data_IF_545988173484
#
_entry.id   IF_545988173484
#
_cell.length_a   1.000
_cell.length_b   1.000
_cell.length_c   1.000
_cell.angle_alpha   90.00
_cell.angle_beta   90.00
_cell.angle_gamma   90.00
#
_symmetry.space_group_name_H-M   'P 1'
#
loop_
_entity.id
_entity.type
_entity.pdbx_description
1 polymer ?
#
# COMPACT_ATOMS: atom_id res chain seq x y z
N UNK A 1 -10.69 13.22 -59.87
CA UNK A 1 -11.12 11.95 -59.44
C UNK A 1 -10.47 12.21 -58.18
N UNK A 2 -11.60 12.42 -57.13
CA UNK A 2 -11.78 12.42 -55.69
C UNK A 2 -11.60 11.32 -54.81
N UNK A 3 -10.64 10.34 -54.19
CA UNK A 3 -10.44 9.41 -53.24
C UNK A 3 -10.84 10.21 -52.21
N UNK A 4 -12.06 10.00 -51.84
CA UNK A 4 -13.08 9.92 -50.61
C UNK A 4 -12.26 8.30 -49.25
N UNK A 5 -11.43 8.36 -48.59
CA UNK A 5 -10.64 7.97 -47.54
C UNK A 5 -11.87 7.50 -46.60
N UNK A 6 -12.76 6.29 -46.12
CA UNK A 6 -13.27 6.21 -45.13
C UNK A 6 -12.56 5.29 -44.41
N UNK A 7 -12.16 6.35 -43.39
CA UNK A 7 -11.85 6.08 -42.08
C UNK A 7 -12.69 4.64 -41.36
N UNK A 8 -12.00 3.37 -41.14
CA UNK A 8 -12.67 2.08 -40.48
C UNK A 8 -13.11 3.08 -38.84
N UNK A 9 -14.60 3.47 -38.60
CA UNK A 9 -14.93 3.56 -36.99
C UNK A 9 -14.24 1.95 -36.09
N UNK A 10 -13.64 2.22 -35.18
CA UNK A 10 -12.90 1.06 -34.71
C UNK A 10 -14.28 1.28 -33.21
N UNK A 11 -14.74 0.47 -33.50
CA UNK A 11 -15.42 0.56 -32.07
C UNK A 11 -15.17 0.00 -30.84
N UNK A 12 -14.28 0.89 -30.02
CA UNK A 12 -12.92 0.50 -28.90
C UNK A 12 -14.58 -0.08 -27.70
N UNK A 13 -14.93 -1.17 -27.62
CA UNK A 13 -15.28 -1.99 -26.71
C UNK A 13 -14.92 -2.08 -25.49
N UNK A 14 -15.18 -0.91 -24.79
CA UNK A 14 -14.91 -0.88 -23.26
C UNK A 14 -15.24 -2.12 -22.24
N UNK A 15 -14.50 -3.05 -22.40
CA UNK A 15 -14.89 -4.21 -21.48
C UNK A 15 -14.86 -3.75 -20.22
N UNK A 16 -16.58 -3.16 -19.85
CA UNK A 16 -16.95 -2.65 -18.45
C UNK A 16 -16.62 -4.08 -17.73
N UNK A 17 -15.91 -4.61 -16.97
CA UNK A 17 -15.44 -5.08 -15.98
C UNK A 17 -16.62 -5.64 -14.90
N UNK A 18 -17.59 -6.13 -15.30
CA UNK A 18 -18.82 -6.45 -14.27
C UNK A 18 -18.93 -6.32 -13.41
N UNK A 19 -18.90 -5.87 -12.26
CA UNK A 19 -19.52 -5.77 -10.29
C UNK A 19 -19.65 -6.75 -10.61
N UNK A 20 -19.74 -7.65 -9.16
CA UNK A 20 -20.74 -9.07 -8.98
C UNK A 20 -21.91 -8.64 -8.01
N UNK A 21 -22.82 -9.06 -7.96
CA UNK A 21 -23.50 -8.91 -6.96
C UNK A 21 -23.15 -9.13 -5.45
N UNK A 22 -23.70 -8.81 -4.63
CA UNK A 22 -23.42 -9.32 -2.84
C UNK A 22 -24.07 -10.78 -3.22
N UNK A 23 -24.90 -11.64 -3.67
CA UNK A 23 -25.54 -12.85 -3.45
C UNK A 23 -24.29 -13.83 -4.18
N UNK A 24 -23.91 -13.25 -5.52
CA UNK A 24 -22.74 -13.98 -6.05
C UNK A 24 -21.89 -14.32 -5.47
N UNK A 25 -21.44 -13.35 -4.37
CA UNK A 25 -20.46 -13.53 -3.33
C UNK A 25 -20.20 -14.54 -2.48
N UNK A 26 -21.52 -14.37 -1.76
CA UNK A 26 -21.97 -14.86 -0.70
C UNK A 26 -22.00 -16.36 -1.31
N UNK A 27 -22.49 -17.19 -2.37
CA UNK A 27 -22.54 -18.35 -2.69
C UNK A 27 -21.58 -19.02 -3.28
N UNK A 28 -20.35 -18.07 -3.46
CA UNK A 28 -18.99 -18.55 -3.56
C UNK A 28 -18.06 -18.30 -2.57
N UNK A 29 -18.70 -17.98 -1.19
CA UNK A 29 -17.91 -18.10 -0.10
C UNK A 29 -17.85 -19.07 0.95
N UNK A 30 -16.79 -19.41 1.18
CA UNK A 30 -16.69 -20.57 2.12
C UNK A 30 -17.57 -21.45 3.03
N UNK A 31 -17.43 -19.31 3.91
CA UNK A 31 -17.98 -19.30 5.14
C UNK A 31 -19.34 -18.49 5.32
N UNK A 32 -19.60 -18.18 6.67
CA UNK A 32 -20.55 -17.44 6.48
C UNK A 32 -20.53 -15.44 6.32
N UNK A 33 -21.59 -15.88 5.35
CA UNK A 33 -21.69 -14.08 5.10
C UNK A 33 -23.14 -13.47 4.72
N UNK A 34 -23.36 -12.37 4.96
CA UNK A 34 -24.52 -11.90 5.21
C UNK A 34 -24.98 -10.56 4.22
N UNK A 35 -25.81 -10.07 3.57
CA UNK A 35 -26.05 -9.17 2.51
C UNK A 35 -27.13 -8.36 3.35
N UNK A 36 -26.81 -7.04 3.71
CA UNK A 36 -28.11 -5.93 4.00
C UNK A 36 -28.38 -4.40 3.09
N UNK A 37 -29.32 -4.97 2.12
CA UNK A 37 -29.52 -3.74 1.84
C UNK A 37 -29.64 -2.56 2.10
N UNK A 38 -30.34 -2.41 2.95
CA UNK A 38 -30.93 -1.17 3.74
C UNK A 38 -29.65 -0.56 4.64
N UNK A 39 -28.81 -0.98 4.72
CA UNK A 39 -27.60 -0.35 5.54
C UNK A 39 -26.18 -0.47 4.29
N UNK A 40 -26.48 -0.75 2.78
CA UNK A 40 -25.22 -1.39 1.68
C UNK A 40 -24.07 -2.37 2.63
N UNK A 41 -24.55 -2.58 3.40
CA UNK A 41 -23.52 -3.62 3.89
C UNK A 41 -23.25 -4.89 3.66
N UNK A 42 -22.39 -5.81 3.26
CA UNK A 42 -21.69 -6.72 3.35
C UNK A 42 -20.91 -7.25 4.79
N UNK A 43 -21.18 -8.30 5.60
CA UNK A 43 -20.87 -8.52 6.43
C UNK A 43 -20.02 -10.59 6.70
N UNK A 44 -19.16 -10.53 6.85
CA UNK A 44 -18.29 -12.13 6.73
C UNK A 44 -18.47 -12.32 8.44
N UNK A 45 -19.02 -13.29 8.15
CA UNK A 45 -19.83 -13.78 9.86
C UNK A 45 -18.82 -14.99 10.27
N UNK A 46 -18.25 -15.82 9.52
CA UNK A 46 -17.50 -16.72 9.80
C UNK A 46 -16.42 -16.89 8.53
N UNK A 47 -14.90 -17.67 9.33
CA UNK A 47 -14.08 -17.73 8.42
C UNK A 47 -14.22 -18.21 7.59
N UNK A 48 -13.80 -18.36 5.55
CA UNK A 48 -13.73 -18.50 5.13
C UNK A 48 -12.84 -18.10 3.58
N UNK A 49 -13.09 -18.33 2.29
CA UNK A 49 -11.85 -18.36 1.57
C UNK A 49 -13.28 -18.03 0.25
N UNK A 50 -12.93 -16.52 -0.92
CA UNK A 50 -13.54 -16.60 -1.93
C UNK A 50 -13.00 -17.22 -2.73
N UNK A 51 -14.35 -17.70 -3.75
CA UNK A 51 -13.68 -18.72 -4.71
C UNK A 51 -15.14 -18.48 -5.54
N UNK A 52 -14.63 -17.53 -6.66
CA UNK A 52 -15.37 -16.89 -7.97
C UNK A 52 -14.81 -17.66 -8.75
N UNK A 53 -16.53 -17.97 -9.26
CA UNK A 53 -16.03 -18.78 -10.76
C UNK A 53 -15.30 -17.56 -11.97
N UNK A 54 -13.76 -17.04 -11.80
CA UNK A 54 -13.24 -16.28 -12.74
C UNK A 54 -12.37 -17.01 -13.24
N UNK A 55 -11.65 -16.80 -14.52
CA UNK A 55 -10.71 -16.59 -15.53
C UNK A 55 -9.55 -16.21 -14.96
N UNK A 56 -8.30 -16.14 -15.29
CA UNK A 56 -6.95 -15.38 -14.66
C UNK A 56 -6.69 -15.25 -13.03
N UNK A 57 -6.89 -16.07 -12.95
CA UNK A 57 -6.57 -16.55 -11.08
C UNK A 57 -6.99 -15.40 -10.47
N UNK A 58 -8.33 -14.74 -10.86
CA UNK A 58 -9.03 -13.99 -10.13
C UNK A 58 -10.04 -14.46 -9.09
N UNK A 59 -10.37 -16.02 -8.55
CA UNK A 59 -11.10 -16.47 -7.98
C UNK A 59 -11.37 -15.68 -6.83
N UNK A 60 -10.71 -15.61 -6.62
CA UNK A 60 -10.14 -14.89 -4.84
C UNK A 60 -10.52 -13.05 -4.76
N UNK A 61 -10.60 -12.40 -5.68
CA UNK A 61 -10.59 -11.13 -6.00
C UNK A 61 -12.12 -10.80 -6.31
N UNK A 62 -13.24 -9.94 -5.20
CA UNK A 62 -14.07 -9.27 -5.35
C UNK A 62 -14.15 -8.23 -6.47
N UNK A 63 -14.73 -7.72 -6.96
CA UNK A 63 -15.10 -6.61 -7.98
C UNK A 63 -16.37 -6.17 -7.12
N UNK A 64 -16.10 -5.03 -6.26
CA UNK A 64 -17.21 -4.75 -5.03
C UNK A 64 -18.04 -3.67 -5.70
N UNK A 65 -19.43 -4.35 -5.76
CA UNK A 65 -20.52 -3.47 -6.71
C UNK A 65 -20.51 -2.34 -6.00
N UNK A 66 -21.11 -1.16 -6.83
CA UNK A 66 -21.20 0.30 -6.06
C UNK A 66 -22.38 0.12 -4.96
N UNK A 67 -23.25 -0.44 -4.78
CA UNK A 67 -24.32 -0.57 -4.01
C UNK A 67 -24.04 -1.57 -2.63
N UNK A 68 -22.62 -1.60 -2.41
CA UNK A 68 -22.06 -1.99 -1.13
C UNK A 68 -21.27 -0.88 -0.82
N UNK A 69 -21.66 0.20 -0.01
CA UNK A 69 -20.88 1.33 0.56
C UNK A 69 -19.48 0.73 1.92
N UNK A 70 -20.16 -0.53 2.74
CA UNK A 70 -19.47 -1.04 3.70
C UNK A 70 -19.47 -2.60 3.85
N UNK A 71 -18.00 -2.97 3.78
CA UNK A 71 -17.39 -4.54 4.02
C UNK A 71 -17.44 -4.73 5.49
N UNK A 72 -17.77 -5.63 6.42
CA UNK A 72 -17.61 -5.83 7.55
C UNK A 72 -16.76 -7.15 8.31
N UNK A 73 -15.52 -7.60 8.19
CA UNK A 73 -15.15 -8.57 8.52
C UNK A 73 -15.34 -9.00 9.98
N UNK A 74 -16.04 -10.06 10.53
CA UNK A 74 -16.74 -9.94 12.06
C UNK A 74 -15.09 -10.60 12.61
N UNK A 75 -15.29 -10.43 13.94
CA UNK A 75 -14.87 -10.75 15.14
C UNK A 75 -14.24 -12.71 14.87
N UNK A 76 -13.23 -12.68 14.88
CA UNK A 76 -12.27 -14.37 14.61
C UNK A 76 -12.75 -14.55 13.57
N UNK A 77 -12.73 -13.91 12.48
CA UNK A 77 -13.19 -14.11 11.49
C UNK A 77 -11.66 -14.26 10.43
N UNK A 78 -10.96 -15.26 9.45
CA UNK A 78 -10.54 -15.14 8.74
C UNK A 78 -11.09 -14.91 6.87
N UNK A 79 -11.21 -14.22 6.36
CA UNK A 79 -11.77 -13.91 5.07
C UNK A 79 -10.48 -14.06 3.76
N UNK A 80 -9.79 -15.21 3.05
CA UNK A 80 -9.14 -15.45 2.75
C UNK A 80 -9.73 -15.09 0.98
N UNK A 81 -9.57 -13.91 0.61
CA UNK A 81 -10.09 -13.05 -0.35
C UNK A 81 -9.09 -11.72 -0.99
N UNK A 82 -9.58 -11.41 -1.75
CA UNK A 82 -9.07 -9.50 -1.73
C UNK A 82 -10.04 -8.78 -2.29
N UNK A 83 -10.34 -7.51 -2.39
CA UNK A 83 -11.39 -6.30 -2.42
C UNK A 83 -10.97 -5.64 -3.16
N UNK A 84 -11.78 -5.32 -4.67
CA UNK A 84 -11.42 -4.51 -5.05
C UNK A 84 -12.61 -3.37 -5.63
N UNK A 85 -12.36 -2.33 -5.34
CA UNK A 85 -13.66 -1.24 -5.26
C UNK A 85 -13.68 -0.31 -6.43
N UNK A 86 -14.83 0.52 -6.72
CA UNK A 86 -15.12 1.54 -8.14
C UNK A 86 -15.81 2.34 -7.55
N UNK A 87 -16.29 2.43 -6.23
CA UNK A 87 -17.57 3.64 -5.69
C UNK A 87 -16.53 4.02 -4.01
N UNK A 88 -16.90 4.70 -2.99
CA UNK A 88 -17.12 4.57 -2.00
C UNK A 88 -17.08 3.97 -1.26
N UNK A 89 -16.42 3.20 -0.45
CA UNK A 89 -16.71 1.70 0.04
C UNK A 89 -15.09 1.83 1.44
N UNK A 90 -15.76 1.41 2.61
CA UNK A 90 -15.38 1.32 3.85
C UNK A 90 -15.53 -0.38 4.04
N UNK A 91 -14.11 -0.57 4.24
CA UNK A 91 -13.52 -2.45 4.66
C UNK A 91 -13.25 -2.36 6.21
N UNK A 92 -14.09 -2.59 6.90
CA UNK A 92 -13.39 -2.66 8.77
C UNK A 92 -13.47 -3.83 9.27
N UNK A 93 -12.78 -4.23 10.26
CA UNK A 93 -12.94 -5.40 10.83
C UNK A 93 -13.41 -4.95 12.22
N UNK A 94 -14.17 -5.58 12.77
CA UNK A 94 -14.86 -5.68 14.28
C UNK A 94 -13.83 -5.50 15.25
N UNK A 95 -12.91 -6.20 14.90
CA UNK A 95 -11.42 -6.65 16.01
C UNK A 95 -10.33 -6.26 15.02
N UNK A 96 -9.56 -5.35 15.45
CA UNK A 96 -8.03 -4.99 14.64
C UNK A 96 -6.89 -6.68 14.69
N UNK A 97 -7.39 -7.50 15.75
CA UNK A 97 -6.05 -8.31 15.78
C UNK A 97 -6.82 -10.11 15.62
N UNK A 98 -7.96 -10.01 15.22
CA UNK A 98 -8.87 -11.09 15.26
C UNK A 98 -10.24 -11.21 13.85
N UNK A 99 -9.84 -9.83 12.90
CA UNK A 99 -10.74 -9.51 11.81
C UNK A 99 -9.58 -9.56 10.79
N UNK A 100 -9.57 -10.90 10.00
CA UNK A 100 -8.44 -10.73 9.34
C UNK A 100 -8.49 -11.32 7.89
N UNK A 101 -7.69 -10.35 6.77
CA UNK A 101 -8.10 -10.34 5.47
C UNK A 101 -6.63 -11.36 5.20
N UNK A 102 -6.73 -12.28 4.42
CA UNK A 102 -5.81 -13.25 4.15
C UNK A 102 -5.85 -13.48 2.54
N UNK A 103 -4.23 -13.11 1.86
CA UNK A 103 -4.36 -13.37 0.68
C UNK A 103 -3.43 -15.14 -0.05
N UNK A 104 -2.42 -15.01 0.27
CA UNK A 104 -1.63 -16.37 0.32
C UNK A 104 -0.85 -16.62 0.90
N UNK A 105 -0.36 -18.98 1.20
CA UNK A 105 1.13 -18.35 1.81
C UNK A 105 2.00 -18.53 0.69
N UNK A 106 2.05 -18.75 -0.64
CA UNK A 106 2.95 -18.47 -1.32
C UNK A 106 3.88 -17.36 -1.47
N UNK A 107 4.88 -18.05 -1.20
CA UNK A 107 6.08 -16.61 -1.71
C UNK A 107 6.23 -16.62 -3.39
N UNK A 108 6.00 -15.37 -3.67
CA UNK A 108 6.46 -15.13 -5.41
C UNK A 108 5.17 -15.15 -6.12
N UNK A 109 3.65 -15.13 -5.33
CA UNK A 109 2.74 -15.35 -6.12
C UNK A 109 2.29 -15.28 -7.46
N UNK A 110 2.85 -13.85 -7.57
CA UNK A 110 2.60 -13.04 -9.03
C UNK A 110 3.72 -14.00 -10.00
N UNK A 111 5.16 -13.41 -9.47
CA UNK A 111 6.07 -13.81 -10.99
C UNK A 111 5.83 -15.66 -10.91
N UNK A 112 5.63 -16.24 -9.86
CA UNK A 112 5.44 -17.81 -10.63
C UNK A 112 4.41 -18.08 -11.47
N UNK A 113 3.92 -17.16 -11.67
CA UNK A 113 2.73 -16.94 -12.80
C UNK A 113 2.68 -15.96 -13.88
N UNK A 114 3.73 -15.48 -14.02
CA UNK A 114 3.97 -14.72 -14.94
C UNK A 114 3.06 -13.21 -14.62
N UNK A 115 2.81 -12.64 -13.88
CA UNK A 115 1.69 -11.84 -13.88
C UNK A 115 2.91 -10.83 -13.20
N UNK A 116 2.16 -9.40 -13.57
CA UNK A 116 2.48 -7.93 -13.33
C UNK A 116 1.75 -7.63 -12.20
N UNK A 117 2.62 -7.68 -11.05
CA UNK A 117 2.49 -8.40 -9.72
C UNK A 117 1.65 -6.81 -9.13
N UNK A 118 1.88 -5.55 -10.13
CA UNK A 118 1.72 -4.51 -9.75
C UNK A 118 -0.53 -4.27 -10.06
N UNK A 119 -0.67 -5.05 -10.65
CA UNK A 119 -2.30 -5.31 -11.10
C UNK A 119 -2.83 -6.02 -10.09
N UNK A 120 -2.61 -6.25 -9.17
CA UNK A 120 -3.06 -7.37 -8.04
C UNK A 120 -2.62 -7.14 -6.30
N UNK A 121 -3.74 -6.59 -5.58
CA UNK A 121 -3.62 -5.77 -4.47
C UNK A 121 -4.61 -6.41 -3.41
N UNK A 122 -4.63 -6.76 -2.19
CA UNK A 122 -5.45 -7.01 -1.09
C UNK A 122 -6.56 -6.42 -1.32
N UNK A 123 -6.23 -4.84 -1.44
CA UNK A 123 -7.45 -3.88 -1.45
C UNK A 123 -7.05 -2.78 -2.33
N UNK A 124 -8.04 -2.86 -3.86
CA UNK A 124 -7.47 -1.97 -4.50
C UNK A 124 -8.55 -0.93 -4.75
N UNK A 125 -8.51 0.44 -5.00
CA UNK A 125 -9.81 1.33 -5.45
C UNK A 125 -9.32 1.53 -6.75
N UNK A 126 -10.42 1.99 -7.37
CA UNK A 126 -10.28 1.92 -8.48
C UNK A 126 -11.17 3.13 -9.12
N UNK A 127 -11.87 3.84 -7.86
CA UNK A 127 -12.48 4.79 -8.16
C UNK A 127 -13.52 5.38 -6.66
N UNK A 128 -13.62 6.62 -6.35
CA UNK A 128 -14.39 7.16 -5.13
C UNK A 128 -13.28 6.33 -3.96
N UNK A 129 -13.65 6.74 -2.86
CA UNK A 129 -13.20 7.12 -1.68
C UNK A 129 -12.44 5.44 -1.18
N UNK A 130 -11.82 4.86 -0.89
CA UNK A 130 -11.29 3.46 0.15
C UNK A 130 -10.71 3.90 1.32
N UNK A 131 -11.74 3.56 2.52
CA UNK A 131 -11.44 3.49 3.74
C UNK A 131 -11.08 2.01 4.18
N UNK A 132 -10.02 1.77 4.87
CA UNK A 132 -9.40 0.06 5.69
C UNK A 132 -9.10 0.29 7.07
N UNK A 133 -10.42 -0.29 8.01
CA UNK A 133 -9.87 0.22 9.45
C UNK A 133 -10.21 -0.71 10.10
N UNK A 134 -9.26 -0.99 10.99
CA UNK A 134 -9.16 -1.71 12.52
C UNK A 134 -9.35 -3.16 11.74
N UNK A 135 -8.30 -3.81 11.22
CA UNK A 135 -8.05 -5.29 10.83
C UNK A 135 -6.66 -5.76 10.77
N UNK A 136 -6.35 -6.75 10.47
CA UNK A 136 -5.27 -7.19 10.17
C UNK A 136 -5.33 -7.81 8.73
N UNK A 137 -4.48 -7.36 7.37
CA UNK A 137 -4.65 -7.77 6.37
C UNK A 137 -2.70 -8.97 6.42
N UNK A 138 -3.07 -9.95 6.29
CA UNK A 138 -1.87 -10.88 6.37
C UNK A 138 -1.70 -11.46 4.45
N UNK A 139 -0.26 -11.70 4.34
CA UNK A 139 0.16 -12.36 3.23
C UNK A 139 -0.65 -12.20 2.09
N UNK A 140 -0.35 -10.76 1.43
CA UNK A 140 -1.53 -10.17 0.46
C UNK A 140 -0.69 -11.27 -1.24
N UNK A 141 -1.88 -11.15 -2.02
CA UNK A 141 -1.52 -11.73 -3.33
C UNK A 141 -0.09 -11.10 -4.32
N UNK A 142 -0.12 -9.83 -3.62
CA UNK A 142 0.95 -8.31 -3.94
C UNK A 142 0.77 -7.52 -3.78
N UNK A 143 -0.01 -6.47 -3.87
CA UNK A 143 0.19 -5.37 -3.11
C UNK A 143 -1.12 -5.17 -1.83
N UNK A 144 -0.23 -4.52 -0.80
CA UNK A 144 -1.45 -4.50 0.42
C UNK A 144 -3.02 -3.04 -0.09
N UNK A 145 -2.51 -2.30 -0.16
CA UNK A 145 -3.45 -1.07 -0.37
C UNK A 145 -2.49 -0.13 -1.80
N UNK A 146 -3.70 -0.40 -2.87
CA UNK A 146 -3.78 0.40 -4.11
C UNK A 146 -4.56 1.32 -4.41
N UNK A 147 -4.80 2.53 -4.70
CA UNK A 147 -5.43 3.35 -4.88
C UNK A 147 -4.93 4.00 -6.36
N UNK A 148 -3.78 3.48 -6.60
CA UNK A 148 -3.52 4.27 -8.14
C UNK A 148 -3.60 6.28 -7.82
N UNK A 149 -4.52 6.68 -8.30
CA UNK A 149 -4.43 8.22 -8.48
C UNK A 149 -5.97 8.58 -7.11
N UNK A 150 -6.38 7.54 -7.13
CA UNK A 150 -7.80 7.26 -6.08
C UNK A 150 -7.50 7.32 -4.55
N UNK A 151 -7.80 8.41 -3.72
CA UNK A 151 -7.90 8.45 -2.42
C UNK A 151 -8.35 7.18 -1.60
N UNK A 152 -7.13 7.05 -0.69
CA UNK A 152 -7.27 5.35 0.60
C UNK A 152 -6.90 5.90 1.66
N UNK A 153 -7.69 5.72 2.48
CA UNK A 153 -7.15 6.02 4.14
C UNK A 153 -6.91 4.40 4.75
N UNK A 154 -5.84 4.21 5.71
CA UNK A 154 -5.80 3.27 6.40
C UNK A 154 -5.79 3.78 7.84
N UNK A 155 -6.49 3.09 8.87
CA UNK A 155 -6.58 3.24 10.30
C UNK A 155 -6.95 2.25 10.97
N UNK A 156 -5.49 2.00 11.89
CA UNK A 156 -5.71 0.95 12.84
C UNK A 156 -5.50 -0.58 12.30
N UNK A 157 -4.97 -0.04 11.15
CA UNK A 157 -4.66 -1.67 10.32
C UNK A 157 -3.30 -2.11 10.99
N UNK A 158 -3.17 -3.23 10.50
CA UNK A 158 -2.10 -4.21 10.27
C UNK A 158 -1.58 -5.19 9.21
N UNK A 159 -0.57 -4.69 8.67
CA UNK A 159 0.02 -5.52 6.96
C UNK A 159 1.23 -5.91 6.96
N UNK A 160 0.62 -7.20 7.18
CA UNK A 160 2.00 -8.18 7.77
C UNK A 160 1.74 -9.39 6.05
N UNK A 161 3.40 -9.57 5.89
CA UNK A 161 3.84 -10.81 4.98
C UNK A 161 4.84 -11.08 6.23
N UNK A 162 3.95 -12.25 5.92
CA UNK A 162 5.40 -13.06 7.29
C UNK A 162 5.83 -14.57 6.35
N UNK A 163 5.95 -14.28 5.43
CA UNK A 163 6.50 -15.48 4.49
C UNK A 163 8.09 -14.88 4.10
N UNK A 164 8.83 -13.94 4.40
CA UNK A 164 9.43 -13.21 4.68
C UNK A 164 10.24 -12.36 3.83
N UNK A 165 9.10 -11.74 2.32
CA UNK A 165 9.29 -10.49 1.97
C UNK A 165 10.15 -10.71 0.84
N UNK A 166 10.74 -11.82 0.07
CA UNK A 166 11.62 -11.87 -0.63
C UNK A 166 10.85 -12.66 -1.94
N UNK A 167 10.35 -11.02 -3.02
CA UNK A 167 9.95 -11.52 -4.03
C UNK A 167 8.53 -11.28 -4.17
N UNK A 168 7.86 -11.18 -3.23
CA UNK A 168 6.11 -11.43 -3.12
C UNK A 168 5.56 -9.98 -3.21
N UNK A 169 6.23 -9.12 -3.94
CA UNK A 169 5.79 -7.58 -3.96
C UNK A 169 4.76 -6.92 -3.32
N UNK A 170 4.70 -7.67 -1.75
CA UNK A 170 3.63 -7.39 -0.87
C UNK A 170 4.04 -5.25 -0.55
N UNK A 171 4.00 -4.37 -1.50
CA UNK A 171 4.27 -3.31 -1.11
C UNK A 171 3.06 -2.92 -0.03
N UNK A 172 3.36 -1.96 1.18
CA UNK A 172 2.27 -1.44 1.52
C UNK A 172 0.82 -0.60 0.96
N UNK A 173 1.33 0.50 1.54
CA UNK A 173 0.39 1.65 1.09
C UNK A 173 0.74 2.65 -0.17
N UNK A 174 -0.39 2.47 -1.30
CA UNK A 174 0.05 3.51 -2.41
C UNK A 174 -1.60 3.83 -3.22
N UNK A 175 -1.95 5.29 -2.25
CA UNK A 175 -3.04 6.22 -2.25
C UNK A 175 -2.74 7.14 -3.08
N UNK A 176 -3.70 7.97 -3.63
CA UNK A 176 -3.41 9.25 -4.52
C UNK A 176 -3.35 10.38 -3.59
N UNK A 177 -3.85 11.70 -3.93
CA UNK A 177 -4.03 13.03 -3.31
C UNK A 177 -4.82 12.81 -1.72
N UNK A 178 -4.14 13.27 -0.65
CA UNK A 178 -5.40 13.19 0.34
C UNK A 178 -5.52 12.58 0.96
N UNK A 179 -4.64 10.96 0.90
CA UNK A 179 -4.89 10.16 1.55
C UNK A 179 -3.83 9.57 3.05
N UNK A 180 -4.77 8.68 3.42
CA UNK A 180 -3.58 9.06 5.16
C UNK A 180 -3.54 7.85 5.54
N UNK A 181 -2.37 7.56 6.81
CA UNK A 181 -2.45 6.17 7.01
C UNK A 181 -2.13 6.77 8.47
N UNK A 182 -2.97 6.34 9.31
CA UNK A 182 -2.85 6.43 10.68
C UNK A 182 -3.23 5.16 11.76
N UNK A 183 -2.23 5.05 13.04
CA UNK A 183 -1.94 4.28 13.96
C UNK A 183 -1.82 2.59 13.65
N UNK A 184 -1.12 2.86 12.09
CA UNK A 184 -0.83 1.37 11.26
C UNK A 184 0.34 0.87 12.00
N UNK A 185 0.42 -0.56 11.47
CA UNK A 185 1.57 -1.69 11.84
C UNK A 185 2.25 -1.96 10.15
N UNK A 186 3.20 -1.99 9.79
CA UNK A 186 3.49 -2.82 8.51
C UNK A 186 4.46 -3.57 8.80
N UNK A 187 4.58 -4.66 8.02
CA UNK A 187 5.55 -5.81 8.15
C UNK A 187 6.06 -6.02 6.43
N UNK A 188 6.09 -5.47 5.80
CA UNK A 188 6.06 -5.51 4.31
C UNK A 188 7.76 -5.82 3.79
N UNK A 189 7.49 -7.11 2.79
CA UNK A 189 8.39 -7.28 2.13
C UNK A 189 9.01 -6.64 1.03
N UNK A 190 8.18 -5.29 0.76
CA UNK A 190 8.99 -4.22 -0.53
C UNK A 190 8.53 -2.72 0.16
N UNK A 191 8.04 -1.85 -0.83
CA UNK A 191 7.65 -0.40 -0.37
C UNK A 191 6.65 -0.78 0.66
N UNK A 192 7.02 0.31 1.47
CA UNK A 192 5.81 0.25 2.91
C UNK A 192 4.74 0.94 2.67
N UNK A 193 5.89 2.54 2.64
CA UNK A 193 4.55 3.69 1.86
C UNK A 193 5.39 4.30 0.87
N UNK A 194 4.49 4.41 0.15
CA UNK A 194 4.90 5.31 -1.54
C UNK A 194 4.18 6.27 -1.25
N UNK A 195 5.63 7.32 -1.25
CA UNK A 195 5.16 9.04 -1.50
C UNK A 195 4.98 9.64 -2.58
N UNK A 196 4.16 8.73 -3.76
CA UNK A 196 4.10 9.32 -5.09
C UNK A 196 3.48 10.62 -4.96
N UNK A 197 2.25 10.67 -4.62
CA UNK A 197 1.51 11.80 -4.06
C UNK A 197 1.38 12.56 -2.70
N UNK A 198 0.40 13.78 -2.58
CA UNK A 198 0.41 14.16 -1.41
C UNK A 198 -0.31 13.43 -0.23
N UNK A 199 0.38 13.05 1.08
CA UNK A 199 -0.65 12.19 1.97
C UNK A 199 0.00 12.06 3.36
N UNK A 200 -0.76 11.86 4.36
CA UNK A 200 -0.66 11.93 5.73
C UNK A 200 -0.42 10.78 6.24
N UNK A 201 0.93 11.03 7.35
CA UNK A 201 0.94 9.59 8.04
C UNK A 201 1.04 9.59 9.59
N UNK A 202 0.68 8.85 9.98
CA UNK A 202 0.73 9.48 11.93
C UNK A 202 0.64 8.32 12.53
N UNK A 203 1.89 8.26 13.85
CA UNK A 203 1.53 7.50 15.01
C UNK A 203 1.75 5.47 14.02
N UNK A 204 2.40 4.85 13.15
CA UNK A 204 3.06 4.56 12.08
C UNK A 204 4.26 3.51 12.49
N UNK A 205 4.17 2.51 12.90
CA UNK A 205 5.32 1.36 13.36
C UNK A 205 5.60 0.59 11.57
N UNK A 206 6.53 0.87 10.89
CA UNK A 206 7.08 -0.41 10.35
C UNK A 206 8.20 -0.99 10.96
N UNK A 207 8.41 -2.35 10.42
CA UNK A 207 9.06 -3.51 10.59
C UNK A 207 10.25 -3.73 9.56
N UNK A 208 11.16 -3.39 9.43
CA UNK A 208 11.77 -3.39 8.19
C UNK A 208 12.10 -4.94 7.93
N UNK A 209 11.72 -5.65 7.28
CA UNK A 209 11.77 -7.67 6.63
C UNK A 209 12.60 -7.12 5.91
N UNK A 210 13.13 -8.48 4.59
CA UNK A 210 14.11 -8.65 3.69
C UNK A 210 12.96 -7.51 2.74
N UNK A 211 13.96 -6.93 1.73
CA UNK A 211 13.32 -6.20 0.68
C UNK A 211 12.44 -4.87 1.27
N UNK A 212 12.28 -4.98 2.64
CA UNK A 212 11.38 -3.59 2.82
C UNK A 212 11.66 -2.10 2.55
N UNK A 213 11.53 -1.38 2.00
CA UNK A 213 11.68 0.02 2.47
C UNK A 213 10.67 0.92 2.53
N UNK A 214 11.52 1.69 3.91
CA UNK A 214 9.95 2.27 4.62
C UNK A 214 9.30 3.19 3.50
N UNK A 215 10.00 4.46 3.38
CA UNK A 215 9.88 5.60 2.36
C UNK A 215 9.99 5.34 0.90
N UNK A 216 9.44 5.06 -0.06
CA UNK A 216 9.78 5.27 -1.38
C UNK A 216 9.23 6.03 -2.45
N UNK A 217 9.99 6.76 -2.70
CA UNK A 217 9.53 8.41 -3.61
C UNK A 217 9.54 8.09 -5.16
N UNK A 218 10.17 6.80 -5.75
CA UNK A 218 9.61 6.82 -6.95
C UNK A 218 10.30 5.50 -7.58
N UNK A 219 9.61 5.00 -8.72
CA UNK A 219 10.62 4.03 -10.06
C UNK A 219 10.25 4.77 -11.17
N UNK A 220 9.73 5.66 -11.16
CA UNK A 220 9.42 6.73 -12.15
C UNK A 220 9.01 8.44 -12.07
N UNK A 221 9.31 9.08 -13.18
CA UNK A 221 8.52 10.68 -12.57
C UNK A 221 6.93 10.16 -12.87
N UNK A 222 6.17 10.34 -11.59
CA UNK A 222 5.00 10.84 -11.04
C UNK A 222 4.33 11.76 -11.63
N UNK A 223 4.83 12.90 -10.45
CA UNK A 223 4.65 14.30 -10.22
C UNK A 223 5.21 14.71 -8.77
N UNK A 224 4.81 16.02 -8.71
CA UNK A 224 5.49 16.65 -7.30
C UNK A 224 4.19 16.24 -5.88
N UNK A 225 5.03 16.16 -5.27
CA UNK A 225 4.23 15.65 -3.94
C UNK A 225 4.69 16.50 -2.39
N UNK A 226 3.57 16.20 -1.84
CA UNK A 226 4.03 16.64 -0.31
C UNK A 226 3.95 15.66 0.73
N UNK A 227 4.61 15.29 1.73
CA UNK A 227 4.43 14.14 2.59
C UNK A 227 4.67 14.77 3.98
N UNK A 228 3.20 14.51 4.76
CA UNK A 228 3.36 15.48 6.26
C UNK A 228 3.48 13.67 6.98
N UNK A 229 4.62 13.84 7.84
CA UNK A 229 4.68 12.57 8.46
C UNK A 229 4.72 12.61 10.59
N UNK A 230 4.55 12.22 10.90
CA UNK A 230 4.26 12.67 12.03
C UNK A 230 4.62 11.28 13.16
N UNK A 231 4.87 11.14 13.97
CA UNK A 231 5.20 9.70 15.22
C UNK A 231 5.27 8.26 14.43
N UNK A 232 6.07 8.17 13.76
CA UNK A 232 6.51 6.85 13.49
C UNK A 232 7.91 6.41 13.79
N UNK A 233 7.89 5.12 14.10
CA UNK A 233 8.32 4.43 14.37
C UNK A 233 8.97 3.31 13.71
N UNK A 234 10.55 2.79 13.20
CA UNK A 234 10.98 2.37 12.42
C UNK A 234 12.00 0.83 13.32
N UNK A 235 11.23 -0.15 13.10
CA UNK A 235 12.50 -0.92 13.82
C UNK A 235 13.17 -2.12 12.60
N UNK A 236 13.85 -3.30 13.55
CA UNK A 236 14.27 -4.35 12.85
C UNK A 236 16.04 -4.50 12.51
N UNK A 237 16.29 -5.30 11.36
CA UNK A 237 17.58 -5.39 11.20
C UNK A 237 17.62 -6.11 9.64
N UNK A 238 16.77 -5.90 9.00
CA UNK A 238 16.57 -6.23 7.74
C UNK A 238 16.05 -4.86 6.98
N UNK A 239 16.19 -5.57 5.40
CA UNK A 239 15.99 -4.18 4.05
C UNK A 239 15.78 -4.45 2.84
N UNK A 240 16.15 -3.46 2.16
CA UNK A 240 16.09 -3.72 0.87
C UNK A 240 17.45 -3.51 0.69
N UNK A 241 18.46 -4.63 -0.13
CA UNK A 241 19.60 -4.46 -0.79
C UNK A 241 20.91 -4.37 0.40
N UNK A 242 21.81 -4.24 -0.20
CA UNK A 242 23.18 -4.38 0.47
C UNK A 242 22.89 -2.99 2.14
N UNK A 243 21.92 -1.76 1.55
CA UNK A 243 21.95 0.00 2.40
C UNK A 243 20.99 -0.74 3.63
N UNK A 244 19.83 -1.27 2.87
CA UNK A 244 18.55 -1.06 3.79
C UNK A 244 18.22 0.16 3.90
N UNK A 245 17.99 0.93 3.04
CA UNK A 245 17.88 2.43 3.19
C UNK A 245 16.31 2.91 3.83
N UNK A 246 16.62 3.66 4.31
CA UNK A 246 14.90 4.21 5.63
C UNK A 246 14.30 4.88 3.82
N UNK A 247 15.00 6.03 3.42
CA UNK A 247 14.00 6.63 2.27
C UNK A 247 14.87 5.86 0.34
N UNK A 248 14.09 5.97 -0.05
CA UNK A 248 14.82 5.35 -1.25
C UNK A 248 14.00 6.27 -2.72
N UNK A 249 14.47 6.61 -3.46
CA UNK A 249 14.07 7.34 -4.68
C UNK A 249 15.42 6.40 -5.76
N UNK A 250 14.47 6.04 -7.11
CA UNK A 250 15.13 4.52 -7.75
C UNK A 250 15.46 5.52 -8.81
N UNK A 251 14.15 6.19 -9.13
CA UNK A 251 14.26 7.18 -10.32
C UNK A 251 12.83 7.51 -10.47
N UNK A 252 12.66 9.26 -11.87
CA UNK A 252 11.89 10.68 -11.64
C UNK A 252 12.65 11.65 -11.50
N UNK A 253 11.91 12.76 -11.93
CA UNK A 253 12.32 13.54 -11.64
C UNK A 253 11.68 14.70 -11.64
N UNK A 254 10.68 14.45 -10.53
CA UNK A 254 9.69 15.30 -9.63
C UNK A 254 10.00 15.85 -8.57
N UNK A 255 9.53 17.06 -8.03
CA UNK A 255 9.85 17.63 -6.47
C UNK A 255 9.21 16.97 -5.52
N UNK A 256 9.80 16.41 -4.38
CA UNK A 256 9.18 16.11 -3.23
C UNK A 256 9.75 16.87 -2.32
N UNK A 257 8.64 17.00 -1.48
CA UNK A 257 8.75 17.81 -0.15
C UNK A 257 8.12 16.78 1.35
N UNK A 258 8.77 16.78 1.54
CA UNK A 258 8.56 15.68 3.13
C UNK A 258 8.62 16.40 4.09
N UNK A 259 7.92 16.74 5.09
CA UNK A 259 7.79 16.97 6.31
C UNK A 259 7.80 16.38 7.43
N UNK A 260 8.65 15.73 8.87
CA UNK A 260 8.67 14.77 10.06
C UNK A 260 8.90 15.32 10.86
N UNK A 261 7.78 14.85 11.68
CA UNK A 261 7.81 15.34 12.99
C UNK A 261 7.74 14.03 14.04
N UNK A 262 8.87 13.66 14.59
CA UNK A 262 8.66 12.32 15.60
C UNK A 262 9.21 11.27 14.60
N UNK A 263 10.46 10.92 14.54
CA UNK A 263 10.93 10.05 13.58
C UNK A 263 11.50 8.93 14.68
N UNK A 264 11.81 7.77 15.00
CA UNK A 264 12.56 6.90 15.20
C UNK A 264 12.60 5.80 14.62
N UNK A 265 14.10 5.44 14.75
CA UNK A 265 15.00 4.71 13.25
C UNK A 265 15.93 4.03 14.51
N UNK A 266 14.96 2.70 14.42
CA UNK A 266 16.00 1.25 15.56
C UNK A 266 16.38 0.59 14.53
N UNK A 267 17.45 0.39 13.21
CA UNK A 267 18.18 -0.36 12.76
C UNK A 267 19.87 -0.02 12.56
N UNK A 268 20.43 -0.85 13.10
CA UNK A 268 22.39 0.17 13.17
C UNK A 268 22.86 -0.57 11.47
N UNK A 269 21.94 -1.11 10.95
CA UNK A 269 22.38 -1.40 9.45
C UNK A 269 21.70 -1.51 8.49
N UNK A 270 20.97 -0.44 8.25
CA UNK A 270 20.15 0.90 7.49
C UNK A 270 21.50 1.93 7.43
N UNK A 271 20.72 2.51 6.37
CA UNK A 271 20.95 3.42 5.92
C UNK A 271 19.61 4.50 5.74
N UNK A 272 20.46 5.86 6.01
CA UNK A 272 18.78 7.01 6.03
C UNK A 272 18.78 6.82 4.46
N UNK A 273 19.32 6.96 3.40
CA UNK A 273 19.58 7.69 1.98
C UNK A 273 19.87 6.55 0.86
N UNK A 274 18.84 6.27 -0.06
CA UNK A 274 19.68 5.72 -1.11
C UNK A 274 18.93 6.30 -2.19
N UNK A 275 19.59 7.18 -2.78
CA UNK A 275 18.38 8.71 -3.72
C UNK A 275 19.15 8.25 -5.14
N UNK A 276 18.58 7.96 -6.50
CA UNK A 276 19.44 7.61 -7.69
C UNK A 276 18.96 8.40 -8.71
N UNK A 277 17.52 9.11 -8.68
CA UNK A 277 16.91 9.84 -9.08
C UNK A 277 17.43 10.90 -9.54
N UNK A 278 16.72 11.82 -10.72
CA UNK A 278 16.98 13.38 -11.27
C UNK A 278 16.44 14.07 -10.14
N UNK A 279 15.42 13.73 -10.15
CA UNK A 279 14.27 14.59 -9.05
C UNK A 279 15.12 16.03 -8.10
N UNK A 280 14.35 16.19 -7.11
CA UNK A 280 14.22 17.05 -5.87
C UNK A 280 14.17 16.45 -4.85
N UNK A 281 14.44 16.31 -3.80
CA UNK A 281 14.12 16.30 -2.45
C UNK A 281 14.33 17.14 -1.69
N UNK A 282 13.14 17.67 -1.06
CA UNK A 282 13.25 18.63 0.06
C UNK A 282 12.52 18.01 1.36
N UNK A 283 13.76 17.37 2.57
CA UNK A 283 13.19 16.98 3.67
C UNK A 283 13.59 17.88 4.61
N UNK A 284 12.60 17.75 5.30
CA UNK A 284 12.80 18.81 6.95
C UNK A 284 12.45 17.45 8.21
N UNK A 285 13.36 16.85 8.89
CA UNK A 285 13.15 15.84 9.87
C UNK A 285 13.71 16.44 11.37
N UNK A 286 12.49 16.62 12.27
CA UNK A 286 12.07 17.40 13.79
C UNK A 286 12.15 15.87 14.67
N UNK A 287 12.67 16.27 15.94
CA UNK A 287 12.51 15.32 16.97
C UNK A 287 12.28 13.94 16.67
N UNK A 288 13.81 13.58 16.18
CA UNK A 288 14.05 12.86 15.50
C UNK A 288 15.11 11.36 16.38
N UNK A 289 15.14 10.56 16.16
CA UNK A 289 16.17 9.56 16.92
C UNK A 289 16.29 8.35 16.06
N UNK A 290 17.33 8.98 15.27
CA UNK A 290 17.70 8.15 13.80
C UNK A 290 19.12 7.37 14.08
N UNK A 291 19.08 6.05 14.36
CA UNK A 291 20.33 5.14 14.96
C UNK A 291 20.48 4.23 13.86
N UNK A 292 21.50 4.46 12.71
CA UNK A 292 21.69 4.09 11.33
C UNK A 292 23.12 3.95 11.27
N UNK A 293 23.47 2.88 10.28
CA UNK A 293 24.79 2.96 9.56
C UNK A 293 25.71 3.55 9.34
N UNK A 294 24.74 4.21 8.11
CA UNK A 294 25.71 5.20 7.28
C UNK A 294 24.24 6.15 7.15
N UNK A 295 24.59 7.49 6.71
CA UNK A 295 23.94 8.71 5.87
C UNK A 295 23.50 7.50 4.52
N UNK A 296 24.10 7.28 4.06
CA UNK A 296 23.92 6.98 2.07
C UNK A 296 24.37 7.60 1.47
N UNK A 297 23.46 8.14 0.35
CA UNK A 297 23.75 9.48 -0.64
C UNK A 297 23.91 10.60 -0.06
N UNK A 298 25.41 11.14 -0.38
CA UNK A 298 25.41 12.40 0.01
C UNK A 298 24.95 13.40 -0.91
N UNK A 299 25.09 13.40 -2.30
CA UNK A 299 25.02 14.47 -3.40
C UNK A 299 23.72 14.28 -3.78
N UNK A 300 22.52 15.11 -3.72
CA UNK A 300 21.39 14.99 -4.22
C UNK A 300 20.87 16.37 -3.87
N UNK A 301 20.06 16.58 -5.39
CA UNK A 301 19.13 17.88 -5.60
C UNK A 301 18.49 17.99 -4.36
N UNK A 302 18.54 19.07 -3.57
CA UNK A 302 17.29 19.66 -2.69
C UNK A 302 18.13 19.38 -1.07
N UNK A 303 17.35 19.50 -0.38
CA UNK A 303 17.68 19.71 0.92
C UNK A 303 17.11 19.05 2.12
N UNK A 304 18.09 18.60 2.35
CA UNK A 304 17.79 17.62 3.24
C UNK A 304 18.32 17.84 5.21
N UNK A 305 17.45 18.75 5.31
CA UNK A 305 17.83 18.65 6.95
C UNK A 305 16.94 18.57 8.15
N UNK A 306 18.02 17.48 8.99
CA UNK A 306 17.83 16.24 9.82
C UNK A 306 17.96 17.20 10.97
N UNK A 307 17.21 17.40 12.52
CA UNK A 307 17.69 17.80 13.64
C UNK A 307 17.95 18.99 13.57
N UNK A 308 17.81 20.17 12.88
CA UNK A 308 17.85 21.39 12.09
C UNK A 308 19.20 21.57 11.69
N UNK A 309 19.67 20.60 10.99
CA UNK A 309 21.12 20.13 10.25
C UNK A 309 21.32 19.93 8.83
N UNK A 310 21.96 20.62 8.31
CA UNK A 310 22.44 19.75 6.76
C UNK A 310 23.66 18.68 6.87
N UNK A 311 23.96 18.67 8.25
CA UNK A 311 24.88 17.47 8.28
C UNK A 311 24.98 16.22 8.17
N UNK A 312 25.41 15.53 7.35
CA UNK A 312 25.56 14.14 6.57
C UNK A 312 25.89 13.26 7.68
N UNK A 313 25.17 13.05 8.88
CA UNK A 313 25.11 11.69 9.63
C UNK A 313 24.27 10.48 9.93
N UNK A 314 25.21 9.37 10.19
CA UNK A 314 24.17 8.05 10.75
C UNK A 314 23.69 8.11 12.24
N UNK A 315 24.07 9.24 13.08
CA UNK A 315 23.45 9.31 14.07
C UNK A 315 22.41 10.68 14.23
N UNK A 316 20.99 10.81 14.45
CA UNK A 316 20.67 11.85 15.02
C UNK A 316 19.85 12.05 15.97
N UNK A 317 19.99 12.58 17.22
CA UNK A 317 19.10 13.15 18.42
C UNK A 317 18.58 14.27 18.17
N UNK A 318 17.73 14.50 18.80
CA UNK A 318 16.68 15.75 18.55
C UNK A 318 15.05 15.62 19.66
N UNK A 319 15.06 16.25 20.44
CA UNK A 319 14.03 16.49 21.59
C UNK A 319 12.68 16.84 19.79
#
# INVERSE_FOLDING_TARGET
MSLKRCLPFVLLTTLAFASQPPEELISSYSGGAAWNEDSSELKFITSGTINLNRENLRSHFWDVPKEVSRIVIGKNCIVTGAFHTCSDCTIEGEDRNTSIVYGTDQQKWADSRGLKAYEYSQFQNRGGVLRVRNLTAVNPFAFFIRGWKNQCHAEKCSFIDNRGGWGNHSDGFSGGHGSTIKDCYFETGDDAIKCYFDIEVSGVTIKMIQNCVPFQFGWNTYQDSVSRIKDVTIIGSRGRGRAKPVFQWKSGEDHKKVFIDGLQVFNPKASVFELQSKGRLDIDIKNAFINVRRYGTKNFTGTRKICGTQKQMNLHVCP
#
